data_IF_072562303585
#
_entry.id   IF_072562303585
#
_cell.length_a   1.000
_cell.length_b   1.000
_cell.length_c   1.000
_cell.angle_alpha   90.00
_cell.angle_beta   90.00
_cell.angle_gamma   90.00
#
_symmetry.space_group_name_H-M   'P 1'
#
loop_
_entity.id
_entity.type
_entity.pdbx_description
1 polymer ?
#
# COMPACT_ATOMS: atom_id res chain seq x y z
N UNK A 1 1.93 -23.06 4.07
CA UNK A 1 2.29 -22.28 5.44
C UNK A 1 3.51 -21.77 5.87
N UNK A 2 3.03 -20.81 6.52
CA UNK A 2 4.56 -19.61 6.72
C UNK A 2 4.89 -19.97 8.29
N UNK A 3 6.43 -19.72 8.14
CA UNK A 3 7.43 -20.48 8.76
C UNK A 3 7.10 -19.65 10.57
N UNK A 4 6.39 -18.37 11.00
CA UNK A 4 6.11 -18.19 11.79
C UNK A 4 5.05 -18.88 12.64
N UNK A 5 3.73 -19.28 11.98
CA UNK A 5 2.79 -20.00 12.32
C UNK A 5 3.07 -21.46 12.62
N UNK A 6 4.38 -22.22 11.91
CA UNK A 6 4.93 -23.23 12.81
C UNK A 6 5.77 -23.52 14.19
N UNK A 7 6.65 -22.34 14.19
CA UNK A 7 6.75 -21.70 14.63
C UNK A 7 6.39 -21.55 16.36
N UNK A 8 4.93 -21.02 16.19
CA UNK A 8 3.97 -20.17 17.09
C UNK A 8 3.34 -22.02 17.14
N UNK A 9 3.06 -23.01 16.58
CA UNK A 9 2.50 -23.99 17.32
C UNK A 9 3.37 -24.80 17.70
N UNK A 10 4.60 -24.82 17.77
CA UNK A 10 5.68 -25.91 18.00
C UNK A 10 6.14 -24.84 19.70
N UNK A 11 6.44 -23.84 19.49
CA UNK A 11 6.77 -23.08 20.45
C UNK A 11 6.00 -21.96 21.36
N UNK A 12 4.61 -21.78 20.95
CA UNK A 12 3.70 -20.75 21.27
C UNK A 12 3.36 -21.25 22.85
N UNK A 13 2.89 -20.02 23.30
CA UNK A 13 2.39 -20.07 24.52
C UNK A 13 0.78 -20.96 24.42
N UNK A 14 0.46 -22.04 25.97
CA UNK A 14 -0.98 -22.35 25.88
C UNK A 14 -2.07 -21.22 25.48
N UNK A 15 -3.00 -21.62 24.60
CA UNK A 15 -3.76 -20.37 24.36
C UNK A 15 -4.48 -19.88 25.39
N UNK A 16 -4.98 -18.58 25.79
CA UNK A 16 -6.14 -18.47 27.36
C UNK A 16 -7.56 -18.79 26.87
N UNK A 17 -8.06 -19.27 28.37
CA UNK A 17 -9.28 -20.41 28.55
C UNK A 17 -10.42 -18.51 28.19
N UNK A 18 -10.53 -18.02 26.66
CA UNK A 18 -11.46 -17.12 26.55
C UNK A 18 -13.26 -17.79 26.73
N UNK A 19 -13.81 -16.85 27.40
CA UNK A 19 -15.54 -17.37 27.46
C UNK A 19 -15.78 -16.75 26.46
N UNK A 20 -16.53 -17.96 25.89
CA UNK A 20 -17.37 -17.72 24.66
C UNK A 20 -19.45 -17.65 25.13
N UNK A 21 -19.50 -17.01 26.45
CA UNK A 21 -20.95 -17.07 27.16
C UNK A 21 -21.33 -16.05 25.97
N UNK A 22 -22.76 -17.07 25.50
CA UNK A 22 -23.80 -15.85 24.79
C UNK A 22 -25.14 -16.45 25.45
N UNK A 23 -26.16 -15.79 25.69
CA UNK A 23 -27.30 -15.81 25.55
C UNK A 23 -27.76 -15.92 24.25
N UNK A 24 -29.01 -17.39 24.64
CA UNK A 24 -29.75 -17.56 23.36
C UNK A 24 -31.05 -17.68 24.38
N UNK A 25 -32.08 -17.70 22.93
CA UNK A 25 -33.45 -17.13 23.26
C UNK A 25 -34.26 -18.22 24.23
N UNK A 26 -33.27 -19.72 24.29
CA UNK A 26 -33.76 -20.97 25.04
C UNK A 26 -33.15 -20.72 26.60
N UNK A 27 -32.18 -19.86 26.52
CA UNK A 27 -31.83 -19.93 28.21
C UNK A 27 -32.49 -18.54 28.61
N UNK A 28 -32.55 -17.24 27.96
CA UNK A 28 -33.69 -16.24 28.09
C UNK A 28 -35.34 -16.83 28.69
N UNK A 29 -35.42 -17.52 28.40
CA UNK A 29 -36.74 -18.25 28.42
C UNK A 29 -36.75 -19.13 29.60
N UNK A 30 -36.23 -19.85 29.80
CA UNK A 30 -35.72 -20.71 30.94
C UNK A 30 -35.62 -19.76 32.41
N UNK A 31 -34.75 -18.68 32.07
CA UNK A 31 -34.61 -17.70 32.98
C UNK A 31 -35.98 -17.19 33.67
N UNK A 32 -36.87 -16.69 32.58
CA UNK A 32 -37.76 -16.17 32.54
C UNK A 32 -39.36 -16.91 32.85
N UNK A 33 -39.64 -17.88 32.78
CA UNK A 33 -40.12 -18.72 33.14
C UNK A 33 -39.90 -19.71 34.28
N UNK A 34 -38.88 -20.11 34.34
CA UNK A 34 -38.73 -21.67 35.18
C UNK A 34 -38.03 -21.04 36.83
N UNK A 35 -37.29 -20.10 36.54
CA UNK A 35 -36.75 -19.77 38.13
C UNK A 35 -37.11 -18.51 38.91
N UNK A 36 -38.76 -18.98 38.85
CA UNK A 36 -39.36 -18.01 39.99
C UNK A 36 -39.11 -16.60 40.65
N UNK A 37 -38.23 -15.72 39.69
CA UNK A 37 -38.18 -14.61 39.99
C UNK A 37 -36.79 -14.43 40.79
N UNK A 38 -36.30 -16.00 41.35
CA UNK A 38 -34.95 -15.52 42.01
C UNK A 38 -33.66 -15.56 41.20
N UNK A 39 -33.72 -16.10 39.68
CA UNK A 39 -32.30 -15.59 39.05
C UNK A 39 -33.01 -14.92 37.34
N UNK A 40 -32.46 -13.32 37.55
CA UNK A 40 -32.73 -12.62 36.53
C UNK A 40 -31.43 -12.69 35.12
N UNK A 41 -31.92 -12.76 34.05
CA UNK A 41 -30.64 -12.73 33.17
C UNK A 41 -29.72 -12.11 33.37
N UNK A 42 -30.19 -10.80 33.89
CA UNK A 42 -28.83 -9.86 34.24
C UNK A 42 -27.87 -10.47 35.62
N UNK A 43 -28.60 -11.23 36.52
CA UNK A 43 -27.65 -11.58 37.42
C UNK A 43 -26.51 -12.48 36.21
N UNK A 44 -26.93 -13.57 35.64
CA UNK A 44 -26.33 -14.51 34.70
C UNK A 44 -25.26 -14.02 34.27
N UNK A 45 -25.83 -12.61 33.65
CA UNK A 45 -24.75 -12.09 32.95
C UNK A 45 -23.89 -11.18 33.57
N UNK A 46 -23.68 -11.04 34.88
CA UNK A 46 -22.82 -9.91 35.89
C UNK A 46 -22.33 -11.38 36.46
N UNK A 47 -22.76 -12.48 36.96
CA UNK A 47 -21.64 -13.40 37.27
C UNK A 47 -21.14 -14.77 36.42
N UNK A 48 -21.36 -13.79 34.92
CA UNK A 48 -20.89 -15.04 33.60
C UNK A 48 -19.53 -14.81 33.78
N UNK A 49 -18.30 -15.51 33.17
CA UNK A 49 -16.91 -15.95 33.43
C UNK A 49 -16.77 -14.64 32.37
N UNK A 50 -17.25 -14.11 31.05
CA UNK A 50 -17.14 -13.55 30.09
C UNK A 50 -16.78 -12.02 30.44
N UNK A 51 -18.11 -11.68 31.94
CA UNK A 51 -18.15 -10.54 32.39
C UNK A 51 -16.82 -10.16 33.60
N UNK A 52 -16.52 -11.58 34.13
CA UNK A 52 -15.08 -11.53 35.12
C UNK A 52 -13.86 -11.01 34.43
N UNK A 53 -13.45 -11.95 32.99
CA UNK A 53 -12.69 -11.52 32.06
C UNK A 53 -12.43 -10.12 31.69
N UNK A 54 -13.68 -9.42 31.54
CA UNK A 54 -13.81 -8.20 30.99
C UNK A 54 -13.54 -7.29 31.68
N UNK A 55 -13.75 -7.14 33.29
CA UNK A 55 -13.81 -6.54 34.43
C UNK A 55 -12.25 -6.28 35.39
N UNK A 56 -11.62 -7.44 34.58
CA UNK A 56 -10.26 -8.11 34.82
C UNK A 56 -9.14 -7.30 34.28
N UNK A 57 -10.04 -7.05 32.80
CA UNK A 57 -8.88 -6.31 31.81
C UNK A 57 -8.98 -5.06 31.99
N UNK A 58 -9.99 -4.74 32.21
CA UNK A 58 -10.65 -3.08 31.86
C UNK A 58 -9.91 -2.04 32.51
N UNK A 59 -9.40 -2.60 33.60
CA UNK A 59 -7.95 -1.70 34.45
C UNK A 59 -6.62 -1.30 33.80
N UNK A 60 -6.06 -2.34 33.10
CA UNK A 60 -5.19 -2.17 32.41
C UNK A 60 -5.33 -1.43 30.74
N UNK A 61 -6.79 -2.09 30.56
CA UNK A 61 -7.11 -1.48 29.03
C UNK A 61 -7.30 0.20 29.31
N UNK A 62 -7.70 0.89 30.69
CA UNK A 62 -7.69 2.37 30.92
C UNK A 62 -6.45 2.46 31.10
N UNK A 63 -5.35 2.07 31.55
CA UNK A 63 -4.16 2.70 31.98
C UNK A 63 -3.15 2.59 31.01
N UNK A 64 -3.78 1.89 29.94
CA UNK A 64 -3.15 1.87 28.36
C UNK A 64 -3.77 3.07 27.70
N UNK A 65 -4.92 3.02 27.96
CA UNK A 65 -5.08 4.65 26.74
C UNK A 65 -4.92 6.18 27.83
N UNK A 66 -4.86 5.90 29.15
CA UNK A 66 -4.71 7.22 29.47
C UNK A 66 -3.13 7.27 29.43
N UNK A 67 -1.97 5.89 29.18
CA UNK A 67 -1.00 6.62 29.16
C UNK A 67 -0.68 7.09 27.59
N UNK A 68 -1.52 6.18 26.47
CA UNK A 68 -1.29 6.66 24.82
C UNK A 68 -2.18 8.23 25.04
N UNK A 69 -2.75 8.29 25.76
CA UNK A 69 -3.69 10.07 25.80
C UNK A 69 -2.46 10.92 26.61
N UNK A 70 -1.66 10.52 27.38
CA UNK A 70 -0.49 11.49 27.76
C UNK A 70 0.99 11.60 27.34
N UNK A 71 1.10 10.92 26.25
CA UNK A 71 1.95 10.65 25.64
C UNK A 71 1.26 11.85 24.17
N UNK A 72 0.35 11.58 23.52
CA UNK A 72 -0.48 12.26 22.14
C UNK A 72 -0.69 13.57 23.06
N UNK A 73 -0.68 14.21 24.48
CA UNK A 73 -0.76 15.03 24.94
C UNK A 73 0.64 16.05 25.21
N UNK A 74 1.50 15.13 25.14
CA UNK A 74 2.79 15.55 24.95
C UNK A 74 3.72 15.82 23.88
N UNK A 75 2.94 15.49 22.74
CA UNK A 75 3.24 15.61 21.49
C UNK A 75 2.53 17.33 20.68
N UNK A 76 1.91 18.10 21.59
CA UNK A 76 0.79 18.66 21.39
C UNK A 76 1.60 20.50 21.64
N UNK A 77 1.51 21.44 20.90
CA UNK A 77 1.04 22.74 21.25
C UNK A 77 0.90 23.57 19.93
N UNK A 78 1.60 23.48 18.18
CA UNK A 78 1.77 24.78 17.73
C UNK A 78 1.67 23.87 16.16
N UNK A 79 0.77 24.79 15.11
CA UNK A 79 0.61 24.27 13.99
C UNK A 79 -0.31 23.58 13.96
N UNK A 80 -0.68 22.06 14.20
CA UNK A 80 -1.48 21.13 14.15
C UNK A 80 -2.95 21.53 12.63
N UNK A 81 -3.46 22.99 12.94
CA UNK A 81 -4.55 22.78 11.69
C UNK A 81 -3.68 23.08 10.12
N UNK A 82 -2.10 23.71 10.14
CA UNK A 82 -1.90 24.12 8.78
C UNK A 82 -0.79 22.31 8.76
N UNK A 83 -0.37 21.76 9.84
CA UNK A 83 -0.28 20.52 9.41
C UNK A 83 -1.23 19.51 8.79
N UNK A 84 -2.43 19.36 9.48
CA UNK A 84 -3.34 18.79 8.92
C UNK A 84 -3.60 18.99 7.59
N UNK A 85 -3.68 20.13 7.33
CA UNK A 85 -4.20 20.76 5.92
C UNK A 85 -3.16 20.19 5.02
N UNK A 86 -2.02 20.43 5.24
CA UNK A 86 -0.55 20.33 4.59
C UNK A 86 -0.68 18.79 4.12
N UNK A 87 -0.90 17.85 5.43
CA UNK A 87 -1.08 16.24 5.17
C UNK A 87 -2.20 16.10 4.14
N UNK A 88 -3.20 16.28 4.76
CA UNK A 88 -4.48 16.45 3.32
C UNK A 88 -4.24 16.92 2.34
N UNK A 89 -3.73 17.48 1.84
CA UNK A 89 -3.01 18.44 0.30
C UNK A 89 -2.08 16.98 -0.16
N UNK A 90 -1.63 16.36 0.26
CA UNK A 90 -0.73 15.72 0.27
C UNK A 90 -1.21 14.14 -0.22
N UNK A 91 -2.36 13.84 0.46
CA UNK A 91 -3.05 12.64 0.30
C UNK A 91 -4.62 13.07 -0.95
N UNK A 92 -4.96 14.16 -1.03
CA UNK A 92 -5.60 14.66 -1.77
C UNK A 92 -5.20 14.04 -3.32
N UNK A 93 -3.53 14.64 -3.50
CA UNK A 93 -2.66 14.77 -4.61
C UNK A 93 -2.40 13.47 -4.93
N UNK A 94 -2.13 12.93 -4.30
CA UNK A 94 -1.63 11.57 -4.03
C UNK A 94 -2.92 10.48 -4.53
N UNK A 95 -3.92 10.83 -4.15
CA UNK A 95 -5.32 10.17 -4.51
C UNK A 95 -5.59 10.48 -6.18
N UNK A 96 -5.57 11.68 -6.50
CA UNK A 96 -5.79 12.67 -7.60
C UNK A 96 -4.97 11.83 -8.74
N UNK A 97 -3.68 11.83 -8.65
CA UNK A 97 -2.67 11.31 -9.14
C UNK A 97 -2.84 9.26 -9.42
N UNK A 98 -3.14 8.80 -8.54
CA UNK A 98 -3.46 7.83 -8.68
C UNK A 98 -4.47 7.11 -9.84
N UNK A 99 -5.84 8.43 -9.49
CA UNK A 99 -6.97 8.40 -10.48
C UNK A 99 -6.19 8.56 -12.20
N UNK A 100 -5.26 9.50 -12.13
CA UNK A 100 -5.32 10.39 -13.32
C UNK A 100 -4.09 8.82 -13.68
N UNK A 101 -3.18 8.61 -12.95
CA UNK A 101 -2.39 7.11 -13.62
C UNK A 101 -3.21 5.95 -14.20
N UNK A 102 -4.62 5.68 -13.04
CA UNK A 102 -5.08 4.34 -13.95
C UNK A 102 -5.76 4.22 -14.91
N UNK A 103 -6.31 5.97 -15.42
CA UNK A 103 -6.59 6.29 -16.93
C UNK A 103 -5.40 5.99 -18.00
N UNK A 104 -4.38 6.91 -17.43
CA UNK A 104 -3.34 6.44 -18.55
C UNK A 104 -3.11 5.37 -18.84
N UNK A 105 -3.19 4.14 -17.61
CA UNK A 105 -2.29 2.81 -17.96
C UNK A 105 -3.32 2.22 -18.79
N UNK A 106 -4.84 2.78 -19.14
CA UNK A 106 -5.45 1.96 -20.02
C UNK A 106 -4.82 1.43 -21.46
N UNK A 107 -4.73 -0.03 -21.60
CA UNK A 107 -4.27 -0.39 -22.86
C UNK A 107 -4.43 0.48 -24.26
N UNK A 108 -5.89 0.81 -24.24
CA UNK A 108 -5.96 1.54 -25.39
C UNK A 108 -5.19 3.36 -25.70
N UNK A 109 -4.84 3.64 -24.61
CA UNK A 109 -3.81 4.72 -24.43
C UNK A 109 -2.44 4.35 -24.42
N UNK A 110 -2.19 3.62 -23.41
CA UNK A 110 -1.32 3.49 -23.19
C UNK A 110 0.34 2.76 -23.64
N UNK A 111 -0.44 1.78 -25.14
CA UNK A 111 0.40 1.06 -25.21
C UNK A 111 0.78 1.84 -26.51
N UNK A 112 0.44 3.21 -27.39
CA UNK A 112 1.13 3.73 -28.10
C UNK A 112 2.66 4.37 -27.77
N UNK A 113 2.21 4.29 -26.33
CA UNK A 113 3.43 5.04 -25.65
C UNK A 113 4.45 3.98 -24.85
N UNK A 114 4.15 2.87 -25.46
CA UNK A 114 4.88 1.68 -24.40
C UNK A 114 5.86 1.30 -25.98
N UNK A 115 6.88 2.19 -26.13
CA UNK A 115 7.74 1.51 -27.33
C UNK A 115 9.00 0.96 -26.67
N UNK A 116 9.84 0.36 -27.12
CA UNK A 116 11.08 -0.56 -26.88
C UNK A 116 11.94 1.39 -26.73
N UNK A 117 12.73 1.09 -25.28
CA UNK A 117 13.47 2.12 -24.82
C UNK A 117 12.69 2.98 -23.90
N UNK A 118 11.47 3.40 -24.06
CA UNK A 118 10.76 4.34 -22.73
C UNK A 118 11.17 3.74 -21.45
N UNK A 119 11.64 4.88 -20.81
CA UNK A 119 11.78 4.48 -18.93
C UNK A 119 10.15 4.46 -18.47
N UNK A 120 10.20 3.54 -17.57
CA UNK A 120 8.84 3.55 -16.71
C UNK A 120 9.00 2.74 -15.61
N UNK A 121 8.50 3.27 -14.45
CA UNK A 121 8.44 3.77 -12.97
C UNK A 121 7.55 1.84 -13.16
N UNK A 122 8.10 0.97 -12.05
CA UNK A 122 7.66 -0.41 -11.50
C UNK A 122 6.96 0.05 -10.26
N UNK A 123 6.23 -0.54 -9.35
CA UNK A 123 5.82 -0.34 -8.60
C UNK A 123 4.83 -1.48 -7.78
N UNK A 124 5.22 -2.15 -6.98
CA UNK A 124 4.59 -3.67 -6.51
C UNK A 124 3.81 -3.82 -5.19
N UNK A 125 2.95 -2.49 -5.28
CA UNK A 125 2.54 -2.29 -3.70
C UNK A 125 3.26 -1.86 -2.67
N UNK A 126 4.18 -2.27 -1.89
CA UNK A 126 4.99 -1.56 -1.02
C UNK A 126 6.76 -1.56 -1.51
N UNK A 127 6.73 -2.13 -2.59
CA UNK A 127 7.91 -2.49 -3.26
C UNK A 127 7.81 -1.39 -4.16
N UNK A 128 8.75 -0.51 -4.53
CA UNK A 128 9.22 0.59 -5.17
C UNK A 128 10.47 -0.18 -6.36
N UNK A 129 9.99 -0.39 -7.20
CA UNK A 129 11.42 -0.85 -8.25
C UNK A 129 12.27 0.31 -9.20
N UNK A 130 11.71 1.35 -8.62
CA UNK A 130 12.28 2.70 -9.58
C UNK A 130 12.31 2.05 -11.40
N UNK A 131 12.69 3.21 -11.77
CA UNK A 131 13.12 3.18 -13.37
C UNK A 131 13.12 2.18 -13.84
N UNK A 132 12.43 1.58 -14.51
CA UNK A 132 12.78 0.40 -15.67
C UNK A 132 12.72 0.83 -17.05
N UNK A 133 13.29 0.13 -17.85
CA UNK A 133 13.53 0.23 -19.51
C UNK A 133 12.37 -0.59 -20.12
N UNK A 134 11.45 0.23 -21.19
CA UNK A 134 10.47 -1.05 -21.64
C UNK A 134 11.13 -1.88 -22.83
N UNK A 135 11.47 -2.90 -23.44
CA UNK A 135 11.80 -3.92 -23.97
C UNK A 135 10.80 -4.02 -25.08
N UNK A 136 9.69 -5.12 -24.55
CA UNK A 136 8.93 -5.72 -25.33
C UNK A 136 7.22 -5.31 -24.48
N UNK A 137 6.42 -5.59 -25.49
CA UNK A 137 4.80 -5.61 -24.77
C UNK A 137 4.66 -6.89 -25.67
N UNK A 138 3.89 -7.73 -24.64
CA UNK A 138 3.23 -9.04 -25.67
C UNK A 138 2.08 -9.14 -24.83
N UNK A 139 0.98 -9.10 -25.79
CA UNK A 139 -0.59 -9.72 -25.33
C UNK A 139 -0.69 -11.17 -25.04
N UNK A 140 -0.82 -11.06 -23.32
CA UNK A 140 -1.13 -12.75 -22.77
C UNK A 140 -2.08 -13.21 -23.84
N UNK A 141 -2.24 -14.14 -24.33
CA UNK A 141 -3.17 -14.94 -24.78
C UNK A 141 -4.24 -15.19 -23.33
N UNK A 142 -5.51 -14.92 -23.84
CA UNK A 142 -6.70 -15.59 -22.40
C UNK A 142 -6.15 -16.61 -22.06
N UNK A 143 -6.14 -16.85 -20.85
CA UNK A 143 -5.84 -17.81 -20.17
C UNK A 143 -7.06 -19.28 -20.71
N UNK A 144 -7.15 -20.42 -20.89
CA UNK A 144 -8.06 -20.94 -20.84
C UNK A 144 -8.70 -21.32 -19.75
N UNK A 145 -9.90 -20.55 -19.34
CA UNK A 145 -10.39 -20.46 -17.96
C UNK A 145 -11.57 -20.78 -18.31
N UNK A 146 -12.76 -21.95 -18.26
CA UNK A 146 -13.68 -22.42 -18.41
C UNK A 146 -15.32 -21.40 -17.73
N UNK A 147 -14.66 -20.24 -17.08
CA UNK A 147 -16.13 -19.11 -16.76
C UNK A 147 -16.16 -18.21 -18.34
N UNK A 148 -17.82 -17.95 -18.34
CA UNK A 148 -18.35 -16.55 -18.77
C UNK A 148 -17.64 -15.66 -18.86
N UNK A 149 -17.82 -15.19 -20.56
CA UNK A 149 -16.71 -13.73 -20.72
C UNK A 149 -17.72 -12.40 -20.35
N UNK A 150 -19.14 -12.70 -19.96
CA UNK A 150 -19.50 -11.82 -18.88
C UNK A 150 -19.02 -11.08 -17.74
N UNK A 151 -18.60 -12.17 -17.34
CA UNK A 151 -18.17 -12.18 -15.41
C UNK A 151 -16.70 -12.03 -15.60
N UNK A 152 -15.67 -11.77 -16.43
CA UNK A 152 -14.41 -11.22 -16.65
C UNK A 152 -14.35 -9.45 -16.71
N UNK A 153 -14.29 -8.78 -15.90
CA UNK A 153 -14.03 -7.73 -15.97
C UNK A 153 -12.39 -7.75 -17.24
N UNK A 154 -12.29 -6.31 -17.28
CA UNK A 154 -11.45 -6.11 -18.99
C UNK A 154 -9.96 -6.81 -18.18
N UNK A 155 -9.32 -7.49 -18.04
CA UNK A 155 -8.11 -8.31 -17.41
C UNK A 155 -7.11 -7.62 -18.40
N UNK A 156 -6.53 -6.37 -18.18
CA UNK A 156 -5.04 -5.94 -18.70
C UNK A 156 -4.63 -7.34 -19.10
N UNK A 157 -4.69 -7.69 -20.62
CA UNK A 157 -4.06 -9.18 -21.25
C UNK A 157 -2.71 -8.84 -21.26
N UNK A 158 -2.01 -7.56 -20.76
CA UNK A 158 -0.82 -7.16 -21.64
C UNK A 158 0.18 -7.24 -20.37
N UNK A 159 1.31 -7.84 -21.10
CA UNK A 159 2.88 -8.37 -20.27
C UNK A 159 3.68 -7.27 -20.40
N UNK A 160 4.18 -6.20 -19.91
CA UNK A 160 5.48 -5.48 -20.48
C UNK A 160 6.71 -6.29 -20.11
N UNK A 161 7.32 -6.53 -21.11
CA UNK A 161 8.77 -6.87 -20.63
C UNK A 161 9.53 -5.80 -20.08
N UNK A 162 9.92 -5.48 -19.01
CA UNK A 162 10.82 -4.34 -18.22
C UNK A 162 11.59 -4.67 -18.19
N UNK A 163 13.35 -3.91 -18.41
CA UNK A 163 14.30 -4.32 -17.84
C UNK A 163 14.41 -3.35 -16.57
N UNK A 164 14.79 -4.75 -15.30
CA UNK A 164 14.58 -4.13 -14.07
C UNK A 164 16.03 -4.31 -13.55
N UNK A 165 16.20 -3.48 -12.19
CA UNK A 165 17.23 -3.34 -11.50
C UNK A 165 17.23 -4.40 -10.27
N UNK A 166 17.81 -5.87 -10.53
CA UNK A 166 17.71 -6.93 -9.70
C UNK A 166 18.98 -7.02 -8.60
N UNK A 167 18.81 -7.70 -7.48
CA UNK A 167 19.59 -8.11 -6.74
C UNK A 167 19.81 -9.51 -7.26
N UNK A 168 21.33 -9.66 -7.23
CA UNK A 168 22.37 -11.16 -7.56
C UNK A 168 21.58 -12.22 -7.14
N UNK A 169 21.49 -12.35 -6.29
CA UNK A 169 21.33 -13.45 -5.28
C UNK A 169 20.09 -14.55 -6.03
N UNK A 170 19.17 -14.05 -7.22
CA UNK A 170 18.06 -14.83 -7.52
C UNK A 170 18.85 -15.54 -8.87
N UNK A 171 19.95 -15.85 -8.97
CA UNK A 171 20.56 -16.89 -9.90
C UNK A 171 21.34 -18.04 -9.27
N UNK A 172 21.09 -18.61 -8.21
CA UNK A 172 21.68 -19.46 -7.38
C UNK A 172 20.52 -19.91 -6.57
N UNK A 173 19.59 -20.97 -7.35
CA UNK A 173 18.66 -21.93 -6.74
C UNK A 173 18.33 -23.05 -7.89
N UNK A 174 18.83 -24.05 -7.86
CA UNK A 174 19.12 -25.15 -9.62
C UNK A 174 17.35 -25.26 -9.89
N UNK A 175 17.68 -25.80 -11.28
CA UNK A 175 16.74 -26.21 -12.27
C UNK A 175 15.56 -26.96 -11.84
N UNK A 176 14.76 -26.90 -10.96
CA UNK A 176 13.84 -27.48 -10.18
C UNK A 176 12.83 -26.75 -9.12
N UNK A 177 13.12 -25.07 -9.18
CA UNK A 177 12.84 -24.55 -7.85
C UNK A 177 11.45 -23.49 -8.01
N UNK A 178 10.41 -23.44 -7.70
CA UNK A 178 9.62 -22.07 -8.44
C UNK A 178 10.37 -20.80 -8.25
N UNK A 179 10.98 -20.48 -9.46
CA UNK A 179 12.24 -19.40 -10.01
C UNK A 179 11.75 -18.33 -8.81
N UNK A 180 12.72 -17.98 -7.46
CA UNK A 180 12.64 -16.86 -5.92
C UNK A 180 11.87 -15.36 -7.34
N UNK A 181 11.20 -14.90 -6.59
CA UNK A 181 10.31 -13.24 -6.87
C UNK A 181 11.76 -13.04 -7.41
N UNK A 182 11.65 -12.16 -8.40
CA UNK A 182 12.71 -11.07 -8.44
C UNK A 182 12.78 -9.83 -7.27
N UNK A 183 13.52 -9.03 -6.91
CA UNK A 183 13.53 -8.26 -6.03
C UNK A 183 14.61 -7.36 -6.20
N UNK A 184 13.68 -6.07 -6.08
CA UNK A 184 14.56 -4.77 -6.09
C UNK A 184 16.02 -5.25 -5.27
N UNK A 185 17.43 -4.61 -5.80
CA UNK A 185 18.64 -4.20 -4.48
C UNK A 185 18.70 -3.56 -3.88
N UNK A 186 19.20 -4.04 -2.70
CA UNK A 186 19.62 -2.70 -1.48
C UNK A 186 20.17 -1.45 -1.84
N UNK A 187 19.99 -0.50 -0.39
CA UNK A 187 20.64 0.46 -1.56
C UNK A 187 22.65 0.39 -0.73
N UNK A 188 23.69 0.24 -1.91
CA UNK A 188 24.62 -0.12 -2.43
C UNK A 188 24.53 -1.13 -2.93
N UNK A 189 23.85 -2.24 -2.97
CA UNK A 189 24.50 -3.58 -3.66
C UNK A 189 24.55 -3.35 -4.93
N UNK A 190 25.12 -4.27 -5.57
CA UNK A 190 25.57 -4.78 -7.32
C UNK A 190 24.48 -5.70 -7.22
N UNK A 191 23.62 -5.10 -7.80
CA UNK A 191 22.53 -5.52 -8.80
C UNK A 191 22.54 -5.81 -10.06
N UNK A 192 22.07 -6.74 -11.30
CA UNK A 192 22.34 -7.12 -12.63
C UNK A 192 21.01 -6.59 -13.38
N UNK A 193 21.02 -5.85 -14.48
CA UNK A 193 19.95 -5.91 -14.88
C UNK A 193 18.83 -7.22 -15.70
N UNK A 194 17.77 -7.21 -14.98
CA UNK A 194 16.79 -8.53 -15.71
C UNK A 194 15.89 -8.25 -16.58
N UNK A 195 15.38 -9.15 -17.91
CA UNK A 195 14.36 -8.58 -18.10
C UNK A 195 13.16 -9.04 -17.14
N UNK A 196 12.43 -8.51 -16.88
CA UNK A 196 11.08 -9.12 -15.98
C UNK A 196 9.44 -8.59 -16.27
N UNK A 197 8.99 -9.70 -16.63
CA UNK A 197 7.48 -9.65 -17.16
C UNK A 197 6.41 -8.75 -16.22
N UNK A 198 5.99 -7.70 -16.55
CA UNK A 198 5.36 -6.46 -15.87
C UNK A 198 4.06 -6.49 -16.03
N UNK A 199 2.83 -6.75 -15.65
CA UNK A 199 1.32 -6.58 -16.09
C UNK A 199 1.30 -4.97 -16.16
N UNK A 200 0.38 -4.35 -16.73
CA UNK A 200 0.41 -2.99 -16.94
C UNK A 200 0.07 -2.49 -15.50
N UNK A 201 -1.09 -2.70 -14.42
CA UNK A 201 -1.57 -2.43 -13.68
C UNK A 201 -0.09 -2.21 -11.98
N UNK A 202 0.56 -2.44 -12.59
CA UNK A 202 2.03 -2.15 -11.85
C UNK A 202 2.66 -0.77 -12.48
N UNK A 203 2.72 -0.77 -13.54
CA UNK A 203 3.04 0.32 -14.42
C UNK A 203 2.88 2.06 -13.31
N UNK A 204 3.28 2.56 -11.99
CA UNK A 204 3.27 3.61 -11.26
C UNK A 204 3.93 5.28 -12.30
N UNK A 205 4.24 5.17 -13.57
CA UNK A 205 4.60 6.34 -14.40
C UNK A 205 5.26 5.60 -15.27
N UNK A 206 4.99 6.67 -16.57
CA UNK A 206 5.76 6.85 -17.93
C UNK A 206 6.60 7.97 -18.14
N UNK A 207 8.19 7.37 -18.62
CA UNK A 207 8.81 8.91 -19.03
C UNK A 207 8.54 9.68 -20.74
N UNK A 208 8.88 11.01 -20.72
CA UNK A 208 9.03 11.52 -22.30
C UNK A 208 10.49 10.76 -22.54
N UNK A 209 11.37 10.45 -21.56
CA UNK A 209 13.08 9.97 -22.26
C UNK A 209 12.56 8.38 -22.60
N UNK A 210 13.33 8.65 -24.00
CA UNK A 210 13.59 6.99 -24.24
C UNK A 210 15.13 7.39 -24.25
N UNK A 211 16.05 5.55 -24.30
CA UNK A 211 17.08 5.36 -24.29
C UNK A 211 17.00 3.93 -25.77
N UNK A 212 18.77 4.07 -26.50
CA UNK A 212 18.90 3.39 -27.50
C UNK A 212 19.13 1.99 -26.66
N UNK A 213 18.07 0.88 -27.33
CA UNK A 213 18.61 -0.58 -26.58
C UNK A 213 18.87 -1.34 -28.05
N UNK A 214 20.19 -1.73 -27.51
CA UNK A 214 20.55 -2.88 -28.57
C UNK A 214 19.56 -3.89 -28.65
N UNK A 215 19.49 -4.58 -30.15
CA UNK A 215 18.72 -5.40 -30.26
C UNK A 215 18.76 -7.35 -29.94
N UNK A 216 19.75 -7.49 -29.02
CA UNK A 216 20.21 -8.50 -28.23
C UNK A 216 20.55 -8.06 -26.87
N UNK A 217 19.21 -8.64 -26.14
CA UNK A 217 19.26 -8.11 -24.93
C UNK A 217 19.81 -9.42 -23.72
N UNK A 218 20.31 -10.66 -24.36
CA UNK A 218 21.05 -12.01 -23.76
C UNK A 218 22.41 -11.85 -23.62
N UNK A 219 23.82 -10.96 -24.01
CA UNK A 219 24.64 -10.46 -23.13
C UNK A 219 24.74 -9.74 -21.96
N UNK A 220 25.42 -10.17 -20.64
CA UNK A 220 25.21 -9.09 -20.31
C UNK A 220 26.13 -7.35 -19.85
N UNK A 221 26.79 -7.90 -21.12
CA UNK A 221 27.24 -6.57 -21.23
C UNK A 221 26.67 -5.73 -21.96
N UNK A 222 25.45 -5.61 -22.83
CA UNK A 222 24.74 -4.97 -23.39
C UNK A 222 23.47 -4.25 -22.31
N UNK A 223 23.10 -5.07 -21.16
CA UNK A 223 22.51 -5.24 -19.75
C UNK A 223 23.15 -4.27 -18.98
N UNK A 224 24.53 -4.04 -18.70
CA UNK A 224 25.30 -3.34 -17.70
C UNK A 224 25.35 -1.91 -18.89
N UNK A 225 25.69 -1.64 -19.99
CA UNK A 225 25.67 -0.38 -20.76
C UNK A 225 24.05 0.14 -20.42
N UNK A 226 23.14 -0.89 -20.31
CA UNK A 226 21.58 -0.07 -20.07
C UNK A 226 21.65 0.35 -18.92
N UNK A 227 21.77 -0.15 -17.99
CA UNK A 227 22.31 -0.13 -16.43
C UNK A 227 23.12 1.53 -16.22
N UNK A 228 24.10 1.66 -16.77
CA UNK A 228 24.95 3.12 -16.45
C UNK A 228 24.24 4.09 -17.36
N UNK A 229 23.61 4.47 -18.71
CA UNK A 229 22.74 4.95 -18.81
C UNK A 229 21.48 5.20 -18.22
N UNK A 230 21.05 4.10 -17.61
CA UNK A 230 19.91 4.82 -16.77
C UNK A 230 20.44 5.39 -15.60
N UNK A 231 21.84 4.98 -14.43
CA UNK A 231 22.79 5.83 -13.87
C UNK A 231 22.57 7.44 -14.42
N UNK A 232 22.99 7.15 -15.68
CA UNK A 232 23.25 8.73 -15.81
C UNK A 232 22.87 9.62 -15.82
N UNK A 233 21.30 9.21 -16.52
CA UNK A 233 19.83 9.66 -16.66
C UNK A 233 19.43 10.59 -15.06
N UNK A 234 19.76 9.31 -13.96
CA UNK A 234 19.49 9.76 -12.81
C UNK A 234 20.68 11.08 -12.19
N UNK A 235 21.88 10.59 -12.80
CA UNK A 235 22.76 11.95 -12.29
C UNK A 235 22.42 13.07 -13.11
N UNK A 236 22.11 12.88 -14.58
CA UNK A 236 21.79 14.19 -15.52
C UNK A 236 20.62 14.98 -14.77
N UNK A 237 19.18 14.33 -13.85
CA UNK A 237 17.98 14.41 -13.68
C UNK A 237 17.97 13.92 -11.59
N UNK A 238 18.85 15.03 -11.25
CA UNK A 238 18.84 14.99 -9.87
C UNK A 238 17.31 15.14 -8.88
N UNK A 239 16.83 16.35 -9.40
CA UNK A 239 14.70 16.33 -9.23
C UNK A 239 14.01 15.21 -9.66
N UNK A 240 14.85 14.06 -10.48
CA UNK A 240 13.88 12.91 -10.95
C UNK A 240 13.87 13.08 -12.75
N UNK A 241 12.89 11.99 -13.13
CA UNK A 241 13.04 12.03 -15.04
C UNK A 241 11.67 12.60 -14.96
N UNK A 242 11.74 13.21 -15.86
CA UNK A 242 10.33 14.27 -16.72
C UNK A 242 9.18 13.26 -16.82
N UNK A 243 8.20 13.12 -16.25
CA UNK A 243 6.81 12.24 -16.70
C UNK A 243 6.31 13.14 -17.55
N UNK A 244 5.39 11.55 -18.24
CA UNK A 244 4.32 12.04 -19.37
C UNK A 244 3.60 12.84 -18.77
N UNK A 245 3.28 13.87 -19.68
CA UNK A 245 1.87 14.66 -19.20
C UNK A 245 0.36 14.05 -20.32
N UNK A 246 -0.65 13.66 -19.28
CA UNK A 246 -1.74 12.91 -20.10
C UNK A 246 -2.33 14.11 -20.83
N UNK A 247 -2.54 15.16 -21.15
CA UNK A 247 -2.97 16.11 -22.25
C UNK A 247 -2.41 16.71 -23.20
N UNK A 248 -1.05 17.18 -22.87
CA UNK A 248 0.05 17.68 -23.96
C UNK A 248 0.89 16.48 -24.41
N UNK A 249 0.96 15.52 -23.65
CA UNK A 249 1.66 14.32 -24.84
C UNK A 249 1.02 13.14 -25.00
N UNK A 250 0.48 12.70 -24.45
CA UNK A 250 -0.54 11.85 -24.69
C UNK A 250 -1.87 12.17 -25.51
N UNK A 251 -2.35 13.77 -25.81
CA UNK A 251 -3.39 14.41 -26.22
C UNK A 251 -4.86 13.51 -25.89
N UNK A 252 -4.69 13.61 -24.59
CA UNK A 252 -6.42 13.07 -24.16
C UNK A 252 -7.10 14.41 -24.28
N UNK A 253 -8.01 14.04 -24.60
CA UNK A 253 -9.25 15.44 -24.77
C UNK A 253 -10.73 14.91 -23.61
N UNK A 254 -10.58 14.14 -22.95
CA UNK A 254 -11.52 13.86 -21.97
C UNK A 254 -11.99 14.83 -20.91
N UNK A 255 -13.13 15.26 -20.77
CA UNK A 255 -13.69 16.31 -20.06
C UNK A 255 -12.69 16.06 -18.55
N UNK A 256 -13.28 14.45 -18.14
CA UNK A 256 -12.90 14.38 -16.60
C UNK A 256 -11.60 14.15 -16.59
N UNK A 257 -11.05 13.54 -17.10
CA UNK A 257 -9.61 13.86 -16.88
C UNK A 257 -9.10 15.18 -17.11
N UNK A 258 -9.43 16.26 -17.95
CA UNK A 258 -9.17 17.56 -18.07
C UNK A 258 -8.99 18.07 -16.92
N UNK A 259 -10.36 18.16 -16.12
CA UNK A 259 -10.75 18.33 -14.83
C UNK A 259 -9.86 18.06 -13.78
N UNK A 260 -9.55 16.70 -13.76
CA UNK A 260 -8.61 16.04 -12.30
C UNK A 260 -7.03 16.42 -12.99
N UNK A 261 -6.82 16.76 -14.10
CA UNK A 261 -5.28 17.25 -14.31
C UNK A 261 -5.25 18.64 -13.54
N UNK A 262 -6.41 19.63 -14.00
CA UNK A 262 -6.44 20.73 -13.61
C UNK A 262 -6.59 20.99 -12.22
N UNK A 263 -6.91 20.39 -11.36
CA UNK A 263 -7.46 19.86 -10.19
C UNK A 263 -5.70 19.76 -9.35
N UNK A 264 -5.34 18.69 -9.72
CA UNK A 264 -4.22 18.39 -9.32
C UNK A 264 -2.87 19.50 -9.83
N UNK A 265 -3.13 20.17 -10.46
CA UNK A 265 -2.20 21.67 -10.96
C UNK A 265 -2.57 22.34 -10.03
N UNK A 266 -4.25 22.54 -9.60
CA UNK A 266 -4.40 23.69 -8.43
C UNK A 266 -3.47 23.10 -7.17
N UNK A 267 -4.21 22.27 -6.92
CA UNK A 267 -3.37 21.05 -5.55
C UNK A 267 -1.87 21.51 -5.71
N UNK A 268 -1.23 21.09 -6.41
CA UNK A 268 0.41 21.08 -6.36
C UNK A 268 0.53 22.65 -6.34
N UNK A 269 0.02 23.79 -6.71
CA UNK A 269 0.33 25.19 -6.67
C UNK A 269 0.20 25.64 -5.17
N UNK A 270 -0.68 24.73 -4.64
CA UNK A 270 -1.09 25.19 -2.63
C UNK A 270 -0.50 24.49 -2.05
N UNK A 271 0.31 23.61 -2.39
CA UNK A 271 1.63 23.01 -2.06
C UNK A 271 2.15 23.55 -2.04
N UNK A 272 2.58 23.76 -2.92
CA UNK A 272 3.98 24.67 -3.09
C UNK A 272 3.96 25.86 -3.07
N UNK A 273 2.65 26.32 -2.61
CA UNK A 273 2.48 27.60 -2.33
C UNK A 273 2.68 27.76 -0.51
N UNK A 274 2.28 26.77 0.06
CA UNK A 274 2.19 26.38 1.61
C UNK A 274 3.44 26.66 2.08
N UNK A 275 3.63 27.51 3.42
CA UNK A 275 4.44 27.45 4.69
C UNK A 275 5.11 26.37 5.16
N UNK A 276 4.72 25.28 5.38
CA UNK A 276 5.18 24.31 5.23
C UNK A 276 6.64 23.48 4.12
N UNK A 277 6.15 23.80 2.92
CA UNK A 277 6.85 23.16 2.24
C UNK A 277 8.36 24.02 1.97
N UNK A 278 8.11 25.38 2.62
CA UNK A 278 9.52 25.75 2.42
C UNK A 278 10.44 25.84 3.72
N UNK A 279 9.52 25.25 4.31
CA UNK A 279 10.92 24.87 5.94
C UNK A 279 11.48 23.78 6.26
N UNK A 280 12.79 23.47 6.24
CA UNK A 280 13.02 22.09 7.06
C UNK A 280 12.66 21.64 7.84
N UNK A 281 11.96 22.46 8.97
CA UNK A 281 11.31 21.49 9.94
C UNK A 281 9.98 20.94 9.54
N UNK A 282 9.47 21.05 8.05
CA UNK A 282 8.35 20.12 8.19
C UNK A 282 8.35 18.80 8.02
N UNK A 283 9.67 17.52 7.53
CA UNK A 283 9.73 16.29 7.98
C UNK A 283 9.68 15.83 9.54
N UNK A 284 10.17 16.87 9.91
CA UNK A 284 9.95 16.30 11.71
C UNK A 284 8.60 16.66 12.04
N UNK A 285 8.02 17.74 11.82
CA UNK A 285 7.04 17.87 12.28
C UNK A 285 6.09 16.81 11.69
N UNK A 286 6.03 16.60 10.11
CA UNK A 286 4.66 15.40 9.92
C UNK A 286 4.94 14.09 10.36
N UNK A 287 6.57 13.71 10.88
CA UNK A 287 6.43 12.77 11.52
C UNK A 287 5.82 12.35 12.92
N UNK A 288 5.76 13.80 13.89
CA UNK A 288 5.28 13.94 14.83
C UNK A 288 3.67 14.14 15.50
N UNK A 289 3.33 14.68 13.58
CA UNK A 289 1.54 14.54 13.55
C UNK A 289 1.26 13.39 13.09
N UNK A 290 1.91 12.68 12.21
CA UNK A 290 1.94 11.08 12.14
C UNK A 290 1.90 10.38 13.18
N UNK A 291 2.68 10.41 14.08
CA UNK A 291 2.67 9.78 15.07
C UNK A 291 1.99 9.89 16.03
N UNK A 292 1.21 11.24 16.20
CA UNK A 292 0.19 11.34 17.19
C UNK A 292 -1.18 10.90 16.48
N UNK A 293 -1.31 10.85 15.31
CA UNK A 293 -2.42 10.35 14.16
C UNK A 293 -2.43 8.86 14.75
N UNK A 294 -1.50 8.09 14.34
CA UNK A 294 -1.21 6.94 14.83
C UNK A 294 -1.51 6.34 16.62
N UNK A 295 -1.49 7.08 17.68
CA UNK A 295 -1.70 7.13 18.62
C UNK A 295 -2.94 7.27 18.70
N UNK A 296 -3.61 8.04 18.52
CA UNK A 296 -5.20 8.34 18.47
C UNK A 296 -5.85 7.83 17.58
N UNK A 297 -5.65 7.29 16.62
CA UNK A 297 -5.88 5.87 16.32
C UNK A 297 -6.09 4.60 17.21
N UNK A 298 -4.75 4.10 17.41
CA UNK A 298 -4.85 2.91 18.55
C UNK A 298 -5.52 3.64 19.93
N UNK A 299 -5.81 4.57 20.39
CA UNK A 299 -6.40 5.02 21.11
C UNK A 299 -8.54 5.11 21.35
N UNK A 300 -8.55 5.63 19.81
CA UNK A 300 -9.62 5.20 19.29
C UNK A 300 -10.42 3.65 18.91
N UNK A 301 -9.32 3.03 18.76
CA UNK A 301 -9.45 1.33 18.20
C UNK A 301 -9.34 0.85 20.10
N UNK A 302 -9.08 1.29 21.16
CA UNK A 302 -9.44 0.73 21.99
C UNK A 302 -10.47 1.16 22.65
N UNK A 303 -10.87 2.25 22.87
CA UNK A 303 -12.06 2.72 22.75
C UNK A 303 -13.29 2.24 22.34
N UNK A 304 -13.54 1.79 21.27
CA UNK A 304 -14.24 0.80 20.49
C UNK A 304 -14.34 -0.29 21.48
N UNK A 305 -13.07 -0.92 20.88
CA UNK A 305 -13.06 -2.41 21.54
C UNK A 305 -13.70 -2.35 23.23
N UNK A 306 -13.47 -1.31 24.24
CA UNK A 306 -13.84 -1.12 25.37
C UNK A 306 -15.36 -0.94 25.16
N UNK A 307 -15.95 -0.05 24.25
CA UNK A 307 -17.55 -0.24 24.11
C UNK A 307 -18.33 -1.49 23.75
N UNK A 308 -17.24 -2.07 22.79
CA UNK A 308 -17.77 -3.42 21.87
C UNK A 308 -17.80 -4.46 23.06
N UNK A 309 -17.45 -4.30 24.19
CA UNK A 309 -17.09 -5.58 25.36
C UNK A 309 -18.03 -5.28 26.76
N UNK A 310 -18.66 -3.49 26.11
CA UNK A 310 -19.71 -3.30 27.52
C UNK A 310 -21.16 -3.93 27.04
N UNK A 311 -21.48 -3.91 25.13
CA UNK A 311 -22.68 -4.15 24.70
C UNK A 311 -23.09 -5.69 24.32
N UNK A 312 -21.58 -6.45 24.41
CA UNK A 312 -22.07 -7.82 24.63
C UNK A 312 -22.12 -8.36 25.64
#
# INVERSE_FOLDING_TARGET
MEMSVIKDMVLGKPAPLISTFRLSYYTILNLLSRAEGQFTAEHVIRNSFHQFQYEKALPEVIQKITKLENEATLLDSSGENDLAEYHKLGLDISELEKKIMSEMIRPERALLYLVPGRLVKVRDGSTDWGWGVVVNVVKKPPASSTLPPALSAPRNNYIVDTLLHCSSSSSENGANGPRSKPCPPRQGEKGEMHVVPVPLPLLSGLSSVRISIPTDLRPPEARQNILFAVQELGKRYPQGLPKLHPITDMGIEETELVDLVHKLDGLEQKLCSHPLNKSDQSEQQLSWYQRKAELNHEIQQLKSKMRDSQVG
#
